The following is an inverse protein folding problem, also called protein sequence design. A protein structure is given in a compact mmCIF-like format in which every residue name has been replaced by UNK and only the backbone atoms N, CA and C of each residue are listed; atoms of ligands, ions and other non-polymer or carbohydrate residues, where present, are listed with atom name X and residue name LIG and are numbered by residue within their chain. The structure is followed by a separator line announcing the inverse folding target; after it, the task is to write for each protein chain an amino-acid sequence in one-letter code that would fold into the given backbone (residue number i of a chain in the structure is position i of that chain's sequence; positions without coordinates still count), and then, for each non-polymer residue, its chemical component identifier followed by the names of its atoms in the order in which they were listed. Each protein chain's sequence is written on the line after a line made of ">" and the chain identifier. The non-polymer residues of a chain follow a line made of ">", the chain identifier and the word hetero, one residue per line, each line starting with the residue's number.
data_IF_193924199923
#
_entry.id   IF_193924199923
#
_cell.length_a   1.000
_cell.length_b   1.000
_cell.length_c   1.000
_cell.angle_alpha   90.00
_cell.angle_beta   90.00
_cell.angle_gamma   90.00
#
_symmetry.space_group_name_H-M   'P 1'
#
loop_
_entity.id
_entity.type
_entity.pdbx_description
1 polymer ?
#
# COMPACT_ATOMS: atom_id res chain seq x y z
N UNK A 1 11.66 -3.57 -17.39
CA UNK A 1 10.34 -3.46 -16.33
C UNK A 1 10.05 -2.46 -16.15
N UNK A 2 11.04 -1.68 -15.61
CA UNK A 2 11.13 -0.17 -14.72
C UNK A 2 10.92 0.41 -16.17
N UNK A 3 11.94 0.25 -17.23
CA UNK A 3 11.86 1.48 -17.87
C UNK A 3 10.46 1.50 -19.39
N UNK A 4 9.58 0.45 -19.54
CA UNK A 4 8.59 -0.14 -19.80
C UNK A 4 7.43 0.80 -18.97
N UNK A 5 7.67 0.76 -17.62
CA UNK A 5 6.73 1.79 -16.89
C UNK A 5 6.74 3.23 -16.71
N UNK A 6 7.98 3.22 -17.19
CA UNK A 6 8.58 4.75 -16.90
C UNK A 6 9.32 5.08 -17.94
N UNK A 7 8.90 5.63 -19.26
CA UNK A 7 10.00 5.30 -20.38
C UNK A 7 10.59 7.27 -20.51
N UNK A 8 10.19 7.99 -19.59
CA UNK A 8 11.01 9.39 -19.36
C UNK A 8 12.17 9.55 -18.60
N UNK A 9 12.34 8.20 -17.41
CA UNK A 9 13.33 7.85 -16.88
C UNK A 9 14.25 7.46 -18.10
N UNK A 10 15.92 8.00 -17.76
CA UNK A 10 17.07 7.37 -18.30
C UNK A 10 17.19 6.10 -17.84
N UNK A 11 17.67 5.54 -18.73
CA UNK A 11 18.51 4.26 -18.00
C UNK A 11 19.38 4.20 -16.92
N UNK A 12 19.80 5.31 -16.76
CA UNK A 12 21.21 5.94 -15.72
C UNK A 12 20.60 6.46 -14.09
N UNK A 13 19.40 6.57 -14.41
CA UNK A 13 18.23 6.79 -13.43
C UNK A 13 18.11 5.85 -12.65
N UNK A 14 17.36 4.80 -13.42
CA UNK A 14 17.25 2.94 -12.40
C UNK A 14 18.74 2.32 -11.81
N UNK A 15 19.17 2.95 -11.31
CA UNK A 15 20.36 2.74 -10.44
C UNK A 15 19.67 1.79 -8.96
N UNK A 16 20.41 0.61 -8.92
CA UNK A 16 19.72 -0.01 -7.62
C UNK A 16 20.94 -0.02 -6.92
N UNK A 17 20.78 0.60 -5.97
CA UNK A 17 21.87 -0.14 -4.38
C UNK A 17 21.79 -1.21 -4.10
N UNK A 18 20.70 -1.98 -3.93
CA UNK A 18 20.39 -3.28 -3.52
C UNK A 18 19.54 -4.08 -3.86
N UNK A 19 18.99 -5.14 -4.28
CA UNK A 19 18.44 -6.36 -4.30
C UNK A 19 18.25 -7.19 -3.52
N UNK A 20 17.19 -8.09 -3.00
CA UNK A 20 17.29 -8.96 -2.64
C UNK A 20 15.74 -9.91 -2.27
N UNK A 21 15.91 -10.97 -1.88
CA UNK A 21 14.92 -11.59 -1.90
C UNK A 21 14.58 -11.60 0.01
N UNK A 22 13.29 -11.46 0.08
CA UNK A 22 12.74 -11.83 1.83
C UNK A 22 12.60 -13.21 1.88
N UNK A 23 12.82 -13.34 3.44
CA UNK A 23 12.37 -15.11 4.25
C UNK A 23 11.11 -14.96 3.60
N UNK A 24 10.69 -16.59 3.41
CA UNK A 24 9.70 -16.73 3.05
C UNK A 24 8.58 -16.95 4.20
N UNK A 25 7.50 -15.85 4.56
CA UNK A 25 6.48 -16.24 5.99
C UNK A 25 6.07 -18.33 5.85
N UNK A 26 6.15 -18.49 6.69
CA UNK A 26 5.88 -19.77 7.10
C UNK A 26 4.47 -20.23 6.58
N UNK A 27 3.63 -19.39 6.77
CA UNK A 27 2.16 -20.43 6.36
C UNK A 27 1.94 -20.17 5.06
N UNK A 28 2.84 -19.85 4.51
CA UNK A 28 2.98 -20.10 2.39
C UNK A 28 3.69 -20.81 2.33
N UNK A 29 3.08 -21.93 1.26
CA UNK A 29 3.88 -23.12 0.19
C UNK A 29 5.36 -23.16 -0.19
N UNK A 30 5.65 -23.64 -0.05
CA UNK A 30 6.96 -23.71 -0.70
C UNK A 30 7.53 -23.22 -1.98
N UNK A 31 6.76 -22.92 -2.87
CA UNK A 31 6.05 -22.72 -4.32
C UNK A 31 5.97 -21.54 -4.27
N UNK A 32 5.36 -20.68 -3.12
CA UNK A 32 5.24 -19.40 -3.57
C UNK A 32 6.60 -18.72 -3.46
N UNK A 33 6.25 -17.73 -4.66
CA UNK A 33 7.27 -16.62 -4.79
C UNK A 33 7.37 -16.20 -3.68
N UNK A 34 8.63 -15.59 -3.63
CA UNK A 34 9.22 -14.86 -2.76
C UNK A 34 9.21 -12.99 -2.99
N UNK A 35 9.00 -12.23 -1.96
CA UNK A 35 8.72 -10.85 -1.86
C UNK A 35 10.07 -10.39 -2.38
N UNK A 36 10.31 -9.95 -3.14
CA UNK A 36 11.79 -8.79 -3.11
C UNK A 36 11.67 -7.36 -2.77
N UNK A 37 12.92 -7.12 -1.96
CA UNK A 37 13.53 -5.67 -1.63
C UNK A 37 14.25 -4.99 -2.36
N UNK A 38 13.83 -3.88 -2.83
CA UNK A 38 14.73 -2.79 -3.98
C UNK A 38 14.95 -1.64 -3.55
N UNK A 39 15.99 -1.67 -3.62
CA UNK A 39 16.65 -0.21 -2.90
C UNK A 39 16.92 0.81 -4.42
N UNK A 40 15.97 1.57 -4.68
CA UNK A 40 16.20 2.10 -5.35
C UNK A 40 17.69 3.62 -4.81
N UNK A 41 18.23 3.82 -6.34
CA UNK A 41 19.29 4.37 -5.36
C UNK A 41 18.74 6.48 -5.63
N UNK A 42 17.95 6.36 -6.56
CA UNK A 42 17.69 7.63 -6.48
C UNK A 42 15.86 7.86 -6.08
N UNK A 43 15.55 8.97 -5.06
CA UNK A 43 14.21 8.90 -4.52
C UNK A 43 13.45 9.21 -5.77
N UNK A 44 13.65 10.45 -6.67
CA UNK A 44 12.84 11.05 -7.53
C UNK A 44 12.03 9.80 -8.52
N UNK A 45 13.28 8.96 -9.12
CA UNK A 45 12.90 7.65 -9.84
C UNK A 45 12.03 6.97 -9.02
N UNK A 46 12.23 6.31 -7.46
CA UNK A 46 11.38 5.71 -7.14
C UNK A 46 10.23 5.95 -7.19
N UNK A 47 9.67 7.43 -6.86
CA UNK A 47 8.47 7.79 -6.54
C UNK A 47 7.72 7.82 -7.82
N UNK A 48 8.53 8.08 -9.02
CA UNK A 48 7.97 7.94 -10.15
C UNK A 48 7.29 6.70 -10.86
N UNK A 49 8.25 5.73 -10.42
CA UNK A 49 7.88 4.15 -10.81
C UNK A 49 6.70 4.14 -10.17
N UNK A 50 6.38 4.11 -8.45
CA UNK A 50 5.64 3.75 -7.59
C UNK A 50 4.41 4.49 -7.92
N UNK A 51 4.50 5.50 -8.85
CA UNK A 51 3.27 6.99 -8.89
C UNK A 51 2.31 5.94 -10.62
N UNK A 52 3.70 5.69 -11.78
CA UNK A 52 3.39 5.29 -12.23
C UNK A 52 2.67 3.66 -12.52
N UNK A 53 3.07 2.92 -11.96
CA UNK A 53 2.44 1.61 -11.55
C UNK A 53 0.94 1.86 -10.89
N UNK A 54 0.67 2.59 -10.03
CA UNK A 54 -0.57 2.95 -9.55
C UNK A 54 -1.65 3.59 -10.68
N UNK A 55 -1.20 4.20 -11.18
CA UNK A 55 -1.78 5.17 -12.47
C UNK A 55 -1.92 4.00 -13.43
N UNK A 56 -1.29 3.74 -14.46
CA UNK A 56 -1.15 2.61 -15.63
C UNK A 56 -1.79 1.65 -15.15
N UNK A 57 -1.21 0.90 -13.81
CA UNK A 57 -0.62 -0.61 -13.61
C UNK A 57 0.56 -1.11 -14.16
N UNK A 58 0.91 -2.31 -14.00
CA UNK A 58 1.93 -3.23 -14.33
C UNK A 58 1.92 -3.17 -16.46
N UNK A 59 2.62 -3.14 -17.07
CA UNK A 59 2.83 -4.01 -18.33
C UNK A 59 2.09 -4.97 -18.67
N UNK A 60 2.20 -5.78 -19.50
CA UNK A 60 0.59 -6.76 -19.70
C UNK A 60 1.67 -8.64 -19.45
N UNK A 61 3.23 -8.05 -19.60
CA UNK A 61 4.19 -9.31 -19.08
C UNK A 61 4.59 -9.35 -17.93
N UNK A 62 4.22 -8.47 -17.25
CA UNK A 62 4.80 -8.29 -15.63
C UNK A 62 3.14 -7.89 -14.76
N UNK A 63 1.92 -8.23 -15.68
CA UNK A 63 1.10 -8.26 -14.40
C UNK A 63 0.68 -8.62 -13.36
N UNK A 64 1.33 -9.86 -13.25
CA UNK A 64 0.97 -10.81 -12.30
C UNK A 64 1.94 -9.92 -10.86
N UNK A 65 2.80 -8.98 -11.32
CA UNK A 65 3.72 -8.39 -10.43
C UNK A 65 3.15 -7.13 -9.80
N UNK A 66 2.43 -6.91 -8.43
CA UNK A 66 2.35 -5.91 -7.55
C UNK A 66 3.80 -5.25 -7.07
N UNK A 67 3.81 -3.66 -7.22
CA UNK A 67 4.85 -2.77 -6.43
C UNK A 67 4.18 -2.23 -5.18
N UNK A 68 4.35 -2.59 -4.03
CA UNK A 68 4.48 -1.19 -3.07
C UNK A 68 5.47 -0.63 -2.42
N UNK A 69 5.40 0.37 -2.00
CA UNK A 69 6.28 1.13 -1.12
C UNK A 69 6.52 0.42 0.31
N UNK A 70 7.60 -0.06 0.77
CA UNK A 70 8.01 -0.06 2.18
C UNK A 70 8.12 0.83 3.34
N UNK A 71 7.43 0.37 4.17
CA UNK A 71 7.01 1.33 5.04
C UNK A 71 6.99 0.97 6.44
N UNK A 72 7.33 1.88 7.18
CA UNK A 72 7.65 1.42 8.65
C UNK A 72 5.76 0.89 9.24
N UNK A 73 6.19 -0.11 10.37
CA UNK A 73 5.18 -0.88 10.99
C UNK A 73 4.38 0.24 11.62
N UNK A 74 4.76 1.36 12.48
CA UNK A 74 3.99 2.36 12.92
C UNK A 74 3.22 3.27 11.58
N UNK A 75 3.83 3.74 10.51
CA UNK A 75 2.93 3.80 9.80
C UNK A 75 1.70 2.99 8.99
N UNK A 76 2.19 1.73 8.78
CA UNK A 76 1.26 0.42 8.61
C UNK A 76 -0.07 1.00 9.30
N UNK A 77 0.48 0.49 10.83
CA UNK A 77 -0.57 1.00 12.12
C UNK A 77 -1.12 2.05 11.72
N UNK A 78 -0.91 3.45 11.69
CA UNK A 78 -1.54 4.27 11.28
C UNK A 78 -2.68 3.98 10.26
N UNK A 79 -1.90 3.93 8.98
CA UNK A 79 -2.98 3.83 7.75
C UNK A 79 -4.46 2.73 8.17
N UNK A 80 -4.15 1.80 9.27
CA UNK A 80 -5.14 1.00 9.34
C UNK A 80 -5.75 1.45 10.35
N UNK A 81 -5.56 2.49 11.55
CA UNK A 81 -6.53 3.38 12.25
C UNK A 81 -7.74 4.43 11.83
N UNK A 82 -6.85 4.60 10.18
CA UNK A 82 -7.88 5.42 9.46
C UNK A 82 -8.34 4.99 8.37
N UNK A 83 -8.66 3.77 8.44
CA UNK A 83 -8.93 3.30 7.08
C UNK A 83 -10.67 3.23 7.04
N UNK A 84 -11.49 3.64 7.88
CA UNK A 84 -12.64 3.54 7.86
C UNK A 84 -12.81 5.17 7.37
N UNK A 85 -12.10 5.77 7.66
CA UNK A 85 -11.88 7.25 7.53
C UNK A 85 -12.00 7.48 5.95
N UNK A 86 -10.90 6.58 5.00
CA UNK A 86 -10.49 6.63 3.62
C UNK A 86 -11.16 6.02 3.33
N UNK A 87 -12.26 4.64 3.66
CA UNK A 87 -13.04 4.47 2.81
C UNK A 87 -14.37 5.34 2.84
N UNK A 88 -14.65 6.12 3.71
CA UNK A 88 -15.79 6.91 3.54
C UNK A 88 -15.52 7.74 2.60
N UNK A 89 -13.90 8.91 2.69
CA UNK A 89 -14.01 9.55 1.89
C UNK A 89 -13.90 8.99 0.10
N UNK A 90 -13.87 8.10 -0.18
CA UNK A 90 -13.67 7.42 -1.38
C UNK A 90 -15.17 6.82 -1.58
N UNK A 91 -15.77 6.83 -0.68
CA UNK A 91 -17.54 6.04 -1.27
C UNK A 91 -18.08 7.82 -1.82
N UNK A 92 -17.52 9.18 -0.97
CA UNK A 92 -18.50 10.13 -1.26
C UNK A 92 -17.41 10.63 -2.47
N UNK A 93 -16.24 10.03 -2.73
CA UNK A 93 -15.56 10.76 -4.19
C UNK A 93 -14.26 12.09 -3.53
N UNK A 94 -14.49 12.09 -2.21
CA UNK A 94 -13.08 12.97 -2.22
C UNK A 94 -11.53 12.82 -2.31
N UNK A 95 -10.99 13.28 -2.74
CA UNK A 95 -9.75 13.02 -2.85
C UNK A 95 -8.43 13.43 -1.42
N UNK A 96 -7.87 12.58 -1.17
CA UNK A 96 -7.12 12.57 -0.20
C UNK A 96 -5.36 11.71 -0.63
N UNK A 97 -4.68 12.04 -0.09
CA UNK A 97 -3.03 11.62 -0.25
C UNK A 97 -2.73 11.26 1.14
N UNK A 98 -1.65 10.43 0.65
CA UNK A 98 -1.02 9.82 1.89
C UNK A 98 0.24 11.02 2.43
N UNK A 99 0.42 11.99 3.38
CA UNK A 99 1.45 12.46 3.80
C UNK A 99 2.44 11.80 4.45
N UNK A 100 3.93 12.21 4.75
CA UNK A 100 4.94 11.81 5.19
C UNK A 100 4.96 12.48 6.53
N UNK A 101 5.50 12.16 7.46
CA UNK A 101 5.91 10.50 7.63
C UNK A 101 4.78 9.62 7.93
N UNK A 102 3.20 9.64 8.50
CA UNK A 102 2.20 9.65 9.09
C UNK A 102 0.94 10.37 8.91
N UNK A 103 0.79 10.55 7.79
CA UNK A 103 -0.25 11.76 7.47
C UNK A 103 -1.46 11.62 6.55
N UNK A 104 -2.87 11.78 6.32
CA UNK A 104 -3.82 11.91 5.59
C UNK A 104 -4.03 13.25 5.43
N UNK A 105 -3.52 13.33 4.36
CA UNK A 105 -4.51 14.71 3.49
C UNK A 105 -5.30 14.48 3.21
N UNK A 106 -6.30 14.93 3.03
CA UNK A 106 -7.94 15.27 2.42
C UNK A 106 -8.09 16.75 2.08
N UNK A 107 -8.58 16.63 0.47
CA UNK A 107 -8.93 17.92 0.30
C UNK A 107 -10.86 17.63 0.09
N UNK A 108 -10.99 19.31 1.06
CA UNK A 108 -12.58 19.34 1.13
C UNK A 108 -13.00 21.05 0.99
N UNK A 109 -13.83 21.45 0.11
CA UNK A 109 -14.00 22.92 0.02
C UNK A 109 -12.66 23.74 -0.21
N UNK A 110 -11.77 22.94 -1.38
CA UNK A 110 -10.49 24.16 -1.29
C UNK A 110 -9.28 23.93 -0.61
N UNK A 111 -9.69 23.47 0.56
CA UNK A 111 -9.31 23.36 1.21
C UNK A 111 -8.14 21.96 1.77
N UNK A 112 -6.96 22.29 2.41
CA UNK A 112 -6.43 21.20 2.44
C UNK A 112 -6.46 21.02 4.17
N UNK A 113 -6.70 19.84 4.57
CA UNK A 113 -6.71 19.47 5.85
C UNK A 113 -5.75 17.89 5.78
N UNK A 114 -4.92 18.31 7.93
CA UNK A 114 -4.11 17.13 7.82
C UNK A 114 -4.44 16.54 8.70
N UNK A 115 -4.86 14.93 8.68
CA UNK A 115 -5.68 14.57 9.83
C UNK A 115 -4.03 13.80 10.41
N UNK A 116 -3.60 13.84 11.62
CA UNK A 116 -2.26 12.56 12.17
C UNK A 116 -2.83 11.72 13.01
N UNK A 117 -4.15 11.60 13.70
CA UNK A 117 -4.60 11.20 14.48
C UNK A 117 -6.34 9.92 14.24
N UNK A 118 -6.55 9.13 14.36
CA UNK A 118 -7.90 8.65 14.06
C UNK A 118 -9.07 9.21 14.96
N UNK A 119 -9.12 10.01 16.10
CA UNK A 119 -9.65 10.53 16.83
C UNK A 119 -9.87 12.09 16.38
N UNK A 120 -8.78 12.75 15.70
CA UNK A 120 -9.17 13.96 15.06
C UNK A 120 -9.47 13.91 13.75
N UNK A 121 -9.08 12.44 12.99
CA UNK A 121 -9.91 12.71 12.13
C UNK A 121 -11.78 11.82 12.13
N UNK A 122 -11.86 11.52 12.84
CA UNK A 122 -13.37 10.92 12.99
C UNK A 122 -13.84 12.33 13.45
N UNK A 123 -13.67 13.34 14.50
CA UNK A 123 -14.33 14.60 14.74
C UNK A 123 -14.47 15.53 13.43
N UNK A 124 -13.67 15.36 12.59
CA UNK A 124 -13.29 16.69 11.41
C UNK A 124 -14.13 16.00 10.22
N UNK A 125 -14.31 14.65 9.65
CA UNK A 125 -15.65 13.63 9.37
C UNK A 125 -17.00 14.15 9.88
N UNK A 126 -16.96 14.65 11.19
CA UNK A 126 -18.49 14.58 11.84
C UNK A 126 -18.48 16.42 11.57
N UNK A 127 -17.63 17.19 11.72
CA UNK A 127 -17.81 18.83 11.29
C UNK A 127 -18.16 18.93 9.87
N UNK A 128 -17.83 17.64 8.84
CA UNK A 128 -17.92 17.79 7.06
C UNK A 128 -19.59 17.38 7.35
N UNK A 129 -19.65 16.61 7.81
CA UNK A 129 -21.82 16.18 8.32
C UNK A 129 -21.60 14.23 7.25
N UNK A 130 -20.24 13.99 7.30
CA UNK A 130 -19.75 12.63 7.03
C UNK A 130 -19.83 11.75 7.46
N UNK A 131 -21.09 10.35 7.74
CA UNK A 131 -20.80 9.17 8.24
C UNK A 131 -20.14 8.50 7.55
N UNK A 132 -18.94 7.86 9.08
CA UNK A 132 -18.39 6.82 8.55
C UNK A 132 -18.53 5.69 7.96
N UNK A 133 -18.00 5.40 7.03
CA UNK A 133 -18.34 4.02 6.47
C UNK A 133 -18.19 2.63 7.28
N UNK A 134 -18.82 1.69 7.53
CA UNK A 134 -18.89 -0.05 8.47
C UNK A 134 -17.71 -0.56 7.01
N UNK A 135 -16.83 -0.76 8.37
CA UNK A 135 -15.58 -1.89 7.76
C UNK A 135 -16.74 -3.34 7.61
N UNK A 136 -16.62 -3.49 6.32
CA UNK A 136 -16.83 -5.04 6.18
C UNK A 136 -15.92 -5.88 7.06
N UNK A 137 -16.48 -6.54 7.70
CA UNK A 137 -15.92 -7.96 8.66
C UNK A 137 -14.90 -8.66 7.41
N UNK A 138 -14.35 -8.45 6.43
CA UNK A 138 -13.60 -9.03 5.46
C UNK A 138 -12.29 -9.41 6.62
N UNK A 139 -12.26 -10.28 7.72
CA UNK A 139 -11.45 -11.06 7.97
C UNK A 139 -10.39 -12.01 7.31
N UNK A 140 -9.22 -12.24 6.83
CA UNK A 140 -8.57 -13.24 6.00
C UNK A 140 -9.70 -14.39 6.12
N UNK A 141 -10.04 -14.79 5.15
CA UNK A 141 -10.50 -16.15 5.53
C UNK A 141 -9.83 -17.22 6.14
N UNK A 142 -10.36 -18.02 7.14
CA UNK A 142 -9.21 -18.84 8.23
C UNK A 142 -8.97 -19.53 6.71
N UNK A 143 -8.04 -19.75 6.18
CA UNK A 143 -7.22 -21.19 5.36
C UNK A 143 -7.41 -22.08 6.17
N UNK A 144 -7.78 -23.07 6.29
CA UNK A 144 -8.12 -24.67 6.82
C UNK A 144 -6.45 -24.72 7.56
N UNK A 145 -6.58 -24.54 8.33
CA UNK A 145 -4.63 -25.72 9.13
C UNK A 145 -5.03 -26.96 8.75
N UNK A 146 -4.26 -27.68 7.81
CA UNK A 146 -4.17 -28.90 7.16
C UNK A 146 -3.31 -29.52 8.18
N UNK A 147 -4.66 -30.08 8.95
CA UNK A 147 -3.90 -31.21 10.10
C UNK A 147 -3.37 -32.31 9.04
N UNK A 148 -1.93 -32.36 9.46
CA UNK A 148 -1.07 -33.49 8.65
C UNK A 148 -1.28 -34.31 10.06
N UNK A 149 -2.37 -35.70 9.67
CA UNK A 149 -1.99 -36.40 10.14
C UNK A 149 -0.95 -37.35 9.58
N UNK A 150 -0.50 -37.69 11.03
CA UNK A 150 1.01 -38.34 10.75
C UNK A 150 0.57 -39.84 10.51
N UNK A 151 0.95 -40.74 9.05
CA UNK A 151 0.16 -42.13 9.48
C UNK A 151 1.88 -42.67 10.43
N UNK A 152 1.72 -43.18 11.49
CA UNK A 152 2.67 -43.78 12.12
C UNK A 152 3.40 -45.52 10.68
N UNK A 153 3.95 -45.74 10.49
CA UNK A 153 4.82 -46.93 9.99
C UNK A 153 5.40 -47.45 11.23
#
# INVERSE_FOLDING_TARGET
>A
MFQQLTPELHPDQLLLDRAHRLQRPSHLPTTAARDVIARVHFFHAKERIIRANRNKGMPEKYHNIKIFSDLSAETLQFRKSVAQITLSLRTQGLSYRWGYPAKLLVYHQDSLHSITSAPQGIRLMGDWGILLAEMAKTGPAKVPRLTQVWASR
#
